data_IF_656051199232
#
_entry.id   IF_656051199232
#
_cell.length_a   1.000
_cell.length_b   1.000
_cell.length_c   1.000
_cell.angle_alpha   90.00
_cell.angle_beta   90.00
_cell.angle_gamma   90.00
#
_symmetry.space_group_name_H-M   'P 1'
#
loop_
_entity.id
_entity.type
_entity.pdbx_description
1 polymer ?
#
# COMPACT_ATOMS: atom_id res chain seq x y z
N UNK A 1 -29.78 6.34 69.17
CA UNK A 1 -29.40 5.15 67.85
C UNK A 1 -29.96 5.80 67.19
N UNK A 2 -29.55 6.36 66.54
CA UNK A 2 -29.62 5.15 64.45
C UNK A 2 -29.09 6.52 63.59
N UNK A 3 -28.39 5.75 62.86
CA UNK A 3 -27.46 5.95 62.04
C UNK A 3 -28.11 6.08 60.66
N UNK A 4 -27.68 7.38 59.80
CA UNK A 4 -28.03 7.11 58.63
C UNK A 4 -27.26 8.15 57.64
N UNK A 5 -26.12 7.48 56.98
CA UNK A 5 -25.64 6.71 55.92
C UNK A 5 -25.84 8.18 54.74
N UNK A 6 -24.35 8.45 54.43
CA UNK A 6 -24.55 8.89 53.19
C UNK A 6 -24.70 8.65 51.74
N UNK A 7 -25.26 9.64 51.36
CA UNK A 7 -24.91 9.67 49.62
C UNK A 7 -24.75 10.53 48.53
N UNK A 8 -23.48 10.91 48.16
CA UNK A 8 -22.90 11.38 47.72
C UNK A 8 -23.28 10.95 46.06
N UNK A 9 -24.31 11.86 45.83
CA UNK A 9 -24.99 11.48 43.85
C UNK A 9 -23.84 12.33 43.53
N UNK A 10 -22.41 11.33 42.96
CA UNK A 10 -21.62 11.73 41.70
C UNK A 10 -22.41 11.90 40.00
N UNK A 11 -22.87 13.10 39.80
CA UNK A 11 -23.34 12.63 38.29
C UNK A 11 -22.34 12.61 37.54
N UNK A 12 -22.17 11.63 36.71
CA UNK A 12 -21.21 11.79 35.65
C UNK A 12 -21.64 12.06 34.55
N UNK A 13 -21.43 13.55 34.26
CA UNK A 13 -21.36 13.90 33.23
C UNK A 13 -20.91 13.43 31.90
N UNK A 14 -22.06 12.18 31.45
CA UNK A 14 -21.68 11.61 30.25
C UNK A 14 -21.26 13.06 29.19
N UNK A 15 -20.34 13.43 28.68
CA UNK A 15 -19.54 14.02 27.79
C UNK A 15 -20.04 13.37 26.51
N UNK A 16 -20.50 13.77 25.65
CA UNK A 16 -20.23 12.86 24.28
C UNK A 16 -18.89 13.05 24.00
N UNK A 17 -18.50 11.98 24.11
CA UNK A 17 -16.69 12.46 23.40
C UNK A 17 -17.53 12.43 21.61
N UNK A 18 -17.39 13.64 21.33
CA UNK A 18 -17.35 13.77 19.45
C UNK A 18 -15.95 13.24 19.32
N UNK A 19 -15.71 12.50 18.73
CA UNK A 19 -14.62 12.33 17.65
C UNK A 19 -15.06 12.55 16.66
N UNK A 20 -14.83 14.07 16.61
CA UNK A 20 -14.48 14.72 15.04
C UNK A 20 -13.63 13.75 14.05
N UNK A 21 -14.19 12.75 13.44
CA UNK A 21 -13.63 12.18 12.51
C UNK A 21 -13.80 13.72 11.68
N UNK A 22 -12.32 14.47 11.20
CA UNK A 22 -11.59 14.97 10.47
C UNK A 22 -12.18 13.97 9.08
N UNK A 23 -13.28 14.03 8.17
CA UNK A 23 -13.59 13.64 7.27
C UNK A 23 -12.34 13.76 6.15
N UNK A 24 -11.04 13.73 6.29
CA UNK A 24 -10.24 13.70 4.86
C UNK A 24 -10.79 13.28 3.65
N UNK A 25 -11.42 14.02 2.68
CA UNK A 25 -11.43 13.70 1.47
C UNK A 25 -10.53 12.92 0.77
N UNK A 26 -10.74 11.68 0.74
CA UNK A 26 -9.24 11.27 0.08
C UNK A 26 -9.40 11.05 -1.65
N UNK A 27 -8.78 11.23 -2.37
CA UNK A 27 -8.51 11.19 -3.66
C UNK A 27 -9.26 9.65 -3.89
N UNK A 28 -8.40 8.72 -3.77
CA UNK A 28 -8.67 7.05 -3.69
C UNK A 28 -9.57 6.63 -2.24
N UNK A 29 -10.55 6.75 -2.17
CA UNK A 29 -11.27 6.16 -1.36
C UNK A 29 -11.56 4.44 -1.59
N UNK A 30 -11.90 4.21 -0.52
CA UNK A 30 -11.96 1.97 -0.22
C UNK A 30 -12.57 1.65 -1.74
N UNK A 31 -12.18 0.93 -1.96
CA UNK A 31 -12.90 -0.08 -2.94
C UNK A 31 -12.59 -1.99 -2.84
N UNK A 32 -12.36 -2.03 -1.26
CA UNK A 32 -12.01 -3.65 -1.34
C UNK A 32 -12.99 -4.54 -1.46
N UNK A 33 -14.42 -4.12 -1.64
CA UNK A 33 -15.20 -4.82 -2.05
C UNK A 33 -16.18 -4.92 -3.43
N UNK A 34 -14.85 -4.02 -4.31
CA UNK A 34 -15.05 -3.97 -5.91
C UNK A 34 -13.68 -5.10 -6.47
N UNK A 35 -14.73 -5.78 -7.30
CA UNK A 35 -13.98 -6.81 -7.86
C UNK A 35 -12.92 -6.55 -9.31
N UNK A 36 -11.69 -6.18 -9.56
CA UNK A 36 -10.87 -5.92 -10.51
C UNK A 36 -10.29 -7.30 -11.00
N UNK A 37 -10.12 -7.37 -12.67
CA UNK A 37 -8.96 -8.69 -13.05
C UNK A 37 -7.66 -8.34 -11.67
N UNK A 38 -7.11 -9.78 -12.49
CA UNK A 38 -5.77 -10.21 -11.24
C UNK A 38 -4.69 -9.00 -12.57
N UNK A 39 -4.00 -9.09 -11.68
CA UNK A 39 -2.89 -8.22 -12.11
C UNK A 39 -2.21 -9.02 -13.52
N UNK A 40 -1.98 -9.94 -13.61
CA UNK A 40 -1.47 -10.57 -14.67
C UNK A 40 -2.64 -10.76 -15.74
N UNK A 41 -3.98 -10.25 -16.00
CA UNK A 41 -4.60 -10.07 -16.24
C UNK A 41 -4.34 -8.55 -17.03
N UNK A 42 -4.26 -7.62 -16.01
CA UNK A 42 -4.41 -6.23 -16.11
C UNK A 42 -3.32 -6.11 -17.11
N UNK A 43 -1.84 -6.62 -16.78
CA UNK A 43 -0.60 -6.64 -17.12
C UNK A 43 -1.05 -6.83 -18.47
N UNK A 44 -1.55 -7.94 -19.33
CA UNK A 44 -1.73 -8.23 -20.52
C UNK A 44 -2.86 -7.40 -21.86
N UNK A 45 -3.41 -6.85 -20.56
CA UNK A 45 -4.67 -6.23 -21.55
C UNK A 45 -4.31 -4.70 -21.73
N UNK A 46 -3.58 -4.26 -20.84
CA UNK A 46 -3.09 -2.29 -20.79
C UNK A 46 -1.77 -2.12 -20.88
N UNK A 47 -1.77 -1.42 -21.82
CA UNK A 47 -0.21 -0.38 -21.93
C UNK A 47 -0.02 0.25 -20.34
N UNK A 48 1.17 -0.60 -19.64
CA UNK A 48 0.71 -0.48 -18.04
C UNK A 48 1.80 1.08 -18.32
N UNK A 49 1.59 2.27 -18.88
CA UNK A 49 2.67 3.48 -19.31
C UNK A 49 3.60 3.31 -20.09
N UNK A 50 4.93 3.35 -19.26
CA UNK A 50 6.09 2.65 -20.19
C UNK A 50 6.68 1.78 -19.00
N UNK A 51 6.17 0.92 -18.18
CA UNK A 51 6.38 0.53 -17.61
C UNK A 51 6.39 -0.96 -18.50
N UNK A 52 7.80 -1.36 -18.38
CA UNK A 52 7.76 -3.24 -18.92
C UNK A 52 9.05 -3.55 -18.27
N UNK A 53 8.55 -5.13 -17.57
CA UNK A 53 9.46 -6.02 -16.97
C UNK A 53 10.59 -6.11 -17.45
N UNK A 54 11.93 -6.40 -17.15
CA UNK A 54 13.54 -7.11 -18.05
C UNK A 54 12.38 -8.17 -18.62
N UNK A 55 13.40 -8.24 -19.51
CA UNK A 55 13.23 -9.71 -20.35
C UNK A 55 14.08 -10.77 -19.92
N UNK A 56 14.83 -10.10 -18.59
CA UNK A 56 16.03 -11.43 -18.03
C UNK A 56 16.08 -11.17 -16.54
N UNK A 57 14.74 -10.54 -15.91
CA UNK A 57 14.77 -10.30 -14.40
C UNK A 57 15.13 -12.14 -13.77
N UNK A 58 15.99 -11.07 -12.78
CA UNK A 58 16.03 -12.26 -11.49
C UNK A 58 14.76 -12.39 -10.30
N UNK A 59 14.28 -11.48 -10.72
CA UNK A 59 13.07 -11.06 -9.66
C UNK A 59 11.87 -10.45 -10.55
N UNK A 60 10.27 -10.58 -10.86
CA UNK A 60 9.31 -10.24 -11.04
C UNK A 60 7.86 -10.38 -9.96
N UNK A 61 7.31 -9.09 -9.89
CA UNK A 61 6.30 -9.02 -9.23
C UNK A 61 5.43 -8.61 -9.72
N UNK A 62 4.00 -9.64 -10.04
CA UNK A 62 3.15 -8.74 -10.24
C UNK A 62 2.11 -9.60 -9.24
N UNK A 63 1.42 -7.90 -8.67
CA UNK A 63 0.50 -8.49 -7.52
C UNK A 63 -0.80 -7.25 -7.55
N UNK A 64 -2.21 -8.08 -7.36
CA UNK A 64 -3.03 -7.01 -7.19
C UNK A 64 -3.44 -6.88 -5.62
N UNK A 65 -3.61 -6.11 -4.45
CA UNK A 65 -3.05 -6.42 -3.35
C UNK A 65 -4.13 -4.63 -2.82
N UNK A 66 -4.48 -4.98 -1.06
CA UNK A 66 -5.15 -3.87 -0.87
C UNK A 66 -3.83 -2.84 -0.07
N UNK A 67 -3.59 -1.63 -0.37
CA UNK A 67 -2.74 -0.57 -0.23
C UNK A 67 -1.45 -0.97 1.12
N UNK A 68 -2.87 -0.70 2.47
CA UNK A 68 -2.61 -1.15 3.39
C UNK A 68 -1.15 -2.71 3.63
N UNK A 69 -1.13 -3.62 2.48
CA UNK A 69 -0.60 -4.69 2.55
C UNK A 69 0.71 -4.39 1.85
N UNK A 70 1.05 -3.41 1.08
CA UNK A 70 2.19 -3.56 0.59
C UNK A 70 3.00 -3.81 0.90
N UNK A 71 3.95 -3.39 2.02
CA UNK A 71 5.23 -3.49 2.80
C UNK A 71 5.20 -4.87 3.53
N UNK A 72 4.03 -5.61 3.58
CA UNK A 72 3.99 -7.08 4.18
C UNK A 72 4.02 -7.55 3.08
N UNK A 73 3.45 -7.53 1.75
CA UNK A 73 3.26 -8.58 0.27
C UNK A 73 5.26 -8.20 0.05
N UNK A 74 5.77 -7.09 -0.11
CA UNK A 74 7.27 -7.27 -0.79
C UNK A 74 8.21 -7.56 0.39
N UNK A 75 8.14 -7.41 1.35
CA UNK A 75 8.74 -8.18 2.61
C UNK A 75 8.80 -9.84 2.25
N UNK A 76 7.74 -10.24 2.14
CA UNK A 76 7.78 -11.24 1.83
C UNK A 76 7.85 -12.05 0.75
N UNK A 77 7.76 -11.69 -0.40
CA UNK A 77 7.63 -11.92 -1.62
C UNK A 77 9.54 -11.91 -2.27
N UNK A 78 10.25 -10.65 -1.49
CA UNK A 78 11.72 -10.56 -1.45
C UNK A 78 12.13 -11.16 -0.51
N UNK A 79 11.93 -11.75 0.08
CA UNK A 79 12.88 -12.50 1.24
C UNK A 79 13.59 -13.48 0.33
N UNK A 80 15.19 -13.16 1.16
CA UNK A 80 16.13 -14.29 0.49
C UNK A 80 16.54 -13.81 -1.11
N UNK A 81 15.84 -13.05 -2.07
CA UNK A 81 16.28 -12.84 -3.22
C UNK A 81 16.84 -11.57 -3.38
N UNK A 82 16.00 -10.27 -3.05
CA UNK A 82 16.16 -9.38 -3.11
C UNK A 82 15.97 -8.46 -1.65
N UNK A 83 17.32 -7.22 -1.69
CA UNK A 83 16.46 -6.13 -0.55
C UNK A 83 15.61 -5.07 -0.54
N UNK A 84 14.18 -5.47 0.13
CA UNK A 84 13.07 -4.94 -0.14
C UNK A 84 13.33 -3.73 -0.05
N UNK A 85 14.30 -2.75 0.62
CA UNK A 85 14.86 -1.77 0.78
C UNK A 85 15.07 -0.83 -0.44
N UNK A 86 15.27 -1.56 -1.36
CA UNK A 86 15.66 -1.08 -2.83
C UNK A 86 14.11 -0.28 -3.41
N UNK A 87 12.87 -0.85 -2.75
CA UNK A 87 11.35 -0.13 -2.76
C UNK A 87 10.88 0.91 -1.41
N UNK A 88 11.92 1.23 -1.18
CA UNK A 88 11.70 2.24 -0.27
C UNK A 88 10.42 3.14 -0.66
N UNK A 89 10.95 4.21 -2.12
CA UNK A 89 10.14 5.22 -2.30
C UNK A 89 8.54 4.58 -2.70
N UNK A 90 7.68 3.42 -2.79
CA UNK A 90 6.62 3.05 -2.74
C UNK A 90 5.98 3.22 -1.05
N UNK A 91 7.37 3.25 -0.20
CA UNK A 91 6.47 3.48 1.33
C UNK A 91 7.17 4.96 1.46
N UNK A 92 7.84 5.09 1.20
CA UNK A 92 8.10 7.03 1.83
C UNK A 92 7.47 8.15 1.43
N UNK A 93 6.20 7.82 0.32
CA UNK A 93 5.41 8.61 0.08
C UNK A 93 4.08 8.01 0.54
N UNK A 94 3.66 7.76 1.87
CA UNK A 94 2.63 7.42 2.10
C UNK A 94 1.28 8.67 1.35
N UNK A 95 1.14 8.04 0.64
CA UNK A 95 -0.59 8.90 -0.09
C UNK A 95 -0.85 9.30 0.56
N UNK A 96 -1.07 10.20 1.62
CA UNK A 96 -2.32 10.77 2.70
C UNK A 96 -4.21 10.74 2.20
N UNK A 97 -3.85 10.57 0.65
CA UNK A 97 -5.17 11.05 -0.09
C UNK A 97 -5.72 9.55 -0.51
N UNK A 98 -5.18 7.87 -0.28
CA UNK A 98 -5.31 6.82 -0.61
C UNK A 98 -5.62 6.26 0.24
N UNK A 99 -6.62 5.41 0.54
CA UNK A 99 -7.37 4.65 1.60
C UNK A 99 -6.75 3.41 1.64
N UNK A 100 -5.90 2.81 3.09
CA UNK A 100 -5.47 1.62 3.34
C UNK A 100 -6.29 0.66 2.68
N UNK A 101 -7.51 0.37 2.81
CA UNK A 101 -8.59 -0.46 2.03
C UNK A 101 -8.65 -0.34 0.22
N UNK A 102 -7.74 0.20 -0.40
CA UNK A 102 -7.71 0.57 -1.80
C UNK A 102 -7.18 -0.49 -2.00
N UNK A 103 -7.70 -1.16 -3.20
CA UNK A 103 -7.07 -1.76 -4.12
C UNK A 103 -5.95 -1.32 -5.15
N UNK A 104 -4.47 -1.48 -5.61
CA UNK A 104 -3.82 -1.53 -6.15
C UNK A 104 -3.03 -2.40 -7.23
N UNK A 105 -2.45 -2.24 -8.22
CA UNK A 105 -1.75 -3.09 -8.77
C UNK A 105 -0.11 -2.77 -8.58
N UNK A 106 0.62 -3.76 -7.93
CA UNK A 106 2.29 -3.41 -8.13
C UNK A 106 2.72 -4.53 -8.78
N UNK A 107 3.43 -3.80 -9.62
CA UNK A 107 4.67 -4.27 -10.75
C UNK A 107 5.97 -4.07 -10.41
N UNK A 108 6.50 -5.29 -10.33
CA UNK A 108 8.39 -4.83 -9.79
C UNK A 108 8.82 -5.94 -10.71
N UNK A 109 10.27 -5.50 -11.42
CA UNK A 109 11.06 -6.46 -12.11
C UNK A 109 12.49 -5.82 -11.76
N UNK A 110 13.25 -6.72 -11.18
CA UNK A 110 14.73 -6.81 -10.77
C UNK A 110 15.51 -7.43 -11.58
N UNK A 111 16.81 -6.73 -11.93
CA UNK A 111 18.27 -7.77 -12.15
C UNK A 111 18.96 -7.28 -11.67
N UNK A 112 19.48 -8.51 -10.74
CA UNK A 112 20.53 -9.22 -9.88
C UNK A 112 21.84 -9.71 -10.28
N UNK A 113 22.85 -8.88 -10.67
CA UNK A 113 24.17 -9.30 -11.27
C UNK A 113 25.31 -9.55 -9.94
N UNK A 114 26.10 -9.92 -9.91
CA UNK A 114 27.29 -9.82 -9.15
C UNK A 114 27.54 -8.44 -8.79
N UNK A 115 27.68 -7.29 -9.74
CA UNK A 115 28.33 -6.19 -9.23
C UNK A 115 27.31 -4.94 -8.92
N UNK A 116 25.69 -5.23 -9.34
CA UNK A 116 24.91 -4.31 -9.23
C UNK A 116 23.43 -4.94 -9.54
N UNK A 117 22.41 -4.21 -8.93
CA UNK A 117 20.89 -4.69 -8.59
C UNK A 117 20.15 -3.46 -9.48
N UNK A 118 19.77 -3.84 -10.79
CA UNK A 118 18.79 -2.94 -11.68
C UNK A 118 17.35 -3.17 -10.86
N UNK A 119 16.31 -1.74 -10.92
CA UNK A 119 15.47 -2.13 -10.51
C UNK A 119 14.48 -1.32 -11.38
N UNK A 120 12.68 -2.04 -11.69
CA UNK A 120 11.80 -0.84 -11.35
C UNK A 120 10.72 -1.37 -11.32
N UNK A 121 10.00 -0.41 -11.19
CA UNK A 121 8.63 -0.91 -9.97
C UNK A 121 7.33 0.47 -10.96
N UNK A 122 6.11 -0.10 -10.76
CA UNK A 122 5.33 0.41 -10.58
C UNK A 122 3.71 0.05 -9.82
N UNK A 123 3.50 1.23 -9.34
CA UNK A 123 2.06 1.25 -8.56
C UNK A 123 1.29 1.80 -8.97
N UNK A 124 -0.33 0.97 -9.72
CA UNK A 124 -1.66 1.40 -10.56
C UNK A 124 -2.46 1.78 -9.74
N UNK A 125 -4.09 2.94 -9.86
CA UNK A 125 -5.01 2.05 -9.00
C UNK A 125 -5.66 1.14 -9.58
N UNK A 126 -6.28 0.46 -9.21
CA UNK A 126 -6.82 -1.05 -9.85
C UNK A 126 -8.35 -0.31 -10.62
N UNK A 127 -8.99 0.97 -10.23
CA UNK A 127 -10.49 1.31 -10.63
C UNK A 127 -10.09 2.48 -11.92
N UNK A 128 -9.02 3.70 -11.80
CA UNK A 128 -9.03 4.61 -12.36
C UNK A 128 -8.08 4.53 -12.98
N UNK A 129 -7.05 3.08 -12.99
CA UNK A 129 -6.03 3.20 -13.88
C UNK A 129 -5.01 4.45 -13.58
N UNK A 130 -5.03 4.99 -13.06
CA UNK A 130 -3.84 6.16 -12.55
C UNK A 130 -2.56 6.05 -11.95
N UNK A 131 -1.80 5.98 -12.34
CA UNK A 131 -0.05 5.91 -12.01
C UNK A 131 -0.24 7.01 -10.56
N UNK A 132 0.48 5.81 -9.34
CA UNK A 132 0.32 6.72 -8.16
C UNK A 132 1.83 6.59 -7.67
N UNK A 133 2.89 5.37 -7.96
CA UNK A 133 4.11 5.64 -7.95
C UNK A 133 4.77 4.97 -9.27
N UNK A 134 5.84 5.33 -9.08
CA UNK A 134 6.94 4.80 -10.56
C UNK A 134 8.17 4.91 -9.83
N UNK A 135 9.35 3.76 -10.26
CA UNK A 135 10.67 4.54 -9.78
C UNK A 135 11.75 3.61 -10.66
N UNK A 136 12.93 3.30 -10.83
CA UNK A 136 13.69 2.56 -11.39
C UNK A 136 15.10 3.22 -10.95
N UNK A 137 16.11 2.20 -10.60
CA UNK A 137 17.53 2.79 -10.50
C UNK A 137 18.52 1.79 -10.73
N UNK A 138 19.90 1.67 -10.28
CA UNK A 138 20.93 0.89 -9.63
C UNK A 138 21.18 0.93 -8.88
N UNK A 139 21.51 -0.42 -8.06
CA UNK A 139 22.24 -0.10 -6.73
C UNK A 139 23.51 -1.40 -6.65
N UNK A 140 24.73 -0.44 -6.66
CA UNK A 140 25.71 -1.24 -7.13
C UNK A 140 26.16 -2.14 -5.23
N UNK A 141 26.85 -3.37 -5.48
CA UNK A 141 26.99 -3.86 -4.53
C UNK A 141 28.25 -3.79 -3.41
#
# INVERSE_FOLDING_TARGET
>A
MKKLSLIFLVIFTLSPFRANAEVQLLKYPENEHKVFLSAEEYYKKEKLHDYHEFKKATFSLRKKLLYKNLEKVLKNESSDKIDYKIFHNLFAHKHSQVSPNRQVYLYCSVIETKDDLQYKFIMIDAETSELLVEGDGTHYK
#
